data_IF_234859398814
#
_entry.id   IF_234859398814
#
_cell.length_a   1.000
_cell.length_b   1.000
_cell.length_c   1.000
_cell.angle_alpha   90.00
_cell.angle_beta   90.00
_cell.angle_gamma   90.00
#
_symmetry.space_group_name_H-M   'P 1'
#
loop_
_entity.id
_entity.type
_entity.pdbx_description
1 polymer ?
#
# COMPACT_ATOMS: atom_id res chain seq x y z
N UNK A 1 -68.03 -22.22 -19.85
CA UNK A 1 -67.41 -21.45 -20.20
C UNK A 1 -66.85 -20.60 -20.54
N UNK A 2 -65.45 -20.84 -21.32
CA UNK A 2 -64.08 -20.57 -21.28
C UNK A 2 -63.78 -18.98 -21.01
N UNK A 3 -63.18 -18.66 -20.21
CA UNK A 3 -62.65 -17.23 -20.19
C UNK A 3 -61.68 -17.01 -19.96
N UNK A 4 -60.56 -16.50 -21.25
CA UNK A 4 -58.62 -16.61 -21.43
C UNK A 4 -58.91 -15.29 -20.83
N UNK A 5 -57.83 -15.81 -19.88
CA UNK A 5 -56.78 -14.54 -19.00
C UNK A 5 -55.45 -14.10 -20.13
N UNK A 6 -55.26 -13.51 -21.16
CA UNK A 6 -53.94 -13.70 -21.59
C UNK A 6 -52.70 -13.31 -20.63
N UNK A 7 -51.97 -13.94 -20.64
CA UNK A 7 -50.69 -14.04 -20.02
C UNK A 7 -50.01 -13.22 -21.10
N UNK A 8 -50.08 -11.84 -20.68
CA UNK A 8 -48.59 -11.10 -21.70
C UNK A 8 -47.46 -11.65 -20.91
N UNK A 9 -46.57 -12.19 -21.56
CA UNK A 9 -45.41 -12.46 -21.15
C UNK A 9 -44.13 -11.51 -21.93
N UNK A 10 -44.32 -10.39 -20.50
CA UNK A 10 -43.24 -9.47 -21.05
C UNK A 10 -41.97 -10.34 -21.35
N UNK A 11 -41.33 -10.18 -22.93
CA UNK A 11 -40.05 -11.02 -22.85
C UNK A 11 -39.23 -9.52 -22.25
N UNK A 12 -38.43 -9.83 -21.00
CA UNK A 12 -37.52 -8.89 -20.66
C UNK A 12 -36.20 -9.29 -21.90
N UNK A 13 -36.50 -8.72 -22.68
CA UNK A 13 -34.89 -9.07 -23.92
C UNK A 13 -33.93 -8.52 -22.95
N UNK A 14 -33.23 -9.32 -21.84
CA UNK A 14 -31.81 -9.17 -21.61
C UNK A 14 -30.95 -9.11 -22.81
N UNK A 15 -30.84 -7.59 -23.30
CA UNK A 15 -29.73 -6.61 -23.76
C UNK A 15 -28.32 -8.02 -23.07
N UNK A 16 -28.18 -8.99 -23.43
CA UNK A 16 -26.74 -9.90 -23.23
C UNK A 16 -25.55 -8.36 -24.07
N UNK A 17 -25.07 -7.71 -22.70
CA UNK A 17 -23.92 -6.58 -22.90
C UNK A 17 -22.67 -7.71 -23.77
N UNK A 18 -22.69 -7.27 -25.09
CA UNK A 18 -21.84 -8.07 -26.07
C UNK A 18 -20.38 -7.47 -25.69
N UNK A 19 -19.79 -8.65 -24.12
CA UNK A 19 -18.45 -8.50 -24.10
C UNK A 19 -17.69 -8.00 -25.43
N UNK A 20 -16.60 -8.08 -25.50
CA UNK A 20 -15.68 -7.18 -26.71
C UNK A 20 -15.85 -8.59 -27.68
N UNK A 21 -15.28 -9.02 -28.55
CA UNK A 21 -14.87 -9.84 -29.83
C UNK A 21 -13.28 -10.18 -29.26
N UNK A 22 -13.07 -11.93 -28.44
CA UNK A 22 -11.97 -12.03 -28.32
C UNK A 22 -11.07 -12.68 -29.59
N UNK A 23 -10.18 -12.18 -29.86
CA UNK A 23 -9.27 -12.66 -30.81
C UNK A 23 -8.74 -14.39 -30.47
N UNK A 24 -8.60 -15.04 -31.56
CA UNK A 24 -8.42 -16.94 -31.65
C UNK A 24 -6.88 -16.64 -31.62
N UNK A 25 -6.34 -15.93 -32.24
CA UNK A 25 -4.77 -16.29 -32.25
C UNK A 25 -4.01 -15.80 -30.62
N UNK A 26 -3.61 -17.02 -30.00
CA UNK A 26 -2.46 -17.46 -29.01
C UNK A 26 -1.82 -15.62 -28.68
N UNK A 27 -1.81 -15.27 -27.68
CA UNK A 27 -0.64 -14.19 -27.24
C UNK A 27 0.83 -14.71 -27.04
N UNK A 28 1.88 -13.91 -26.99
CA UNK A 28 3.25 -14.70 -27.18
C UNK A 28 3.71 -14.41 -25.60
N UNK A 29 4.11 -15.69 -25.04
CA UNK A 29 4.37 -15.67 -23.65
C UNK A 29 5.67 -14.21 -22.81
N UNK A 30 6.03 -13.24 -24.24
CA UNK A 30 6.08 -12.56 -24.50
C UNK A 30 5.85 -10.95 -24.24
N UNK A 31 6.14 -9.90 -23.36
CA UNK A 31 5.76 -8.50 -23.51
C UNK A 31 7.11 -7.60 -23.73
N UNK A 32 7.38 -7.40 -24.86
CA UNK A 32 8.27 -6.65 -25.11
C UNK A 32 8.34 -5.07 -24.88
N UNK A 33 7.54 -4.40 -24.68
CA UNK A 33 7.09 -3.03 -24.11
C UNK A 33 6.53 -3.26 -22.67
N UNK A 34 7.64 -1.92 -22.49
CA UNK A 34 6.90 -1.41 -20.99
C UNK A 34 5.88 -1.34 -20.63
N UNK A 35 5.17 -2.01 -19.39
CA UNK A 35 4.06 -2.16 -18.79
C UNK A 35 3.61 -1.48 -17.63
N UNK A 36 2.82 -0.97 -17.26
CA UNK A 36 1.95 -1.81 -15.76
C UNK A 36 1.18 -2.32 -15.35
N UNK A 37 0.73 -2.98 -14.45
CA UNK A 37 0.01 -4.28 -14.03
C UNK A 37 -1.45 -3.30 -13.17
N UNK A 38 -2.41 -3.54 -13.80
CA UNK A 38 -4.09 -3.02 -13.40
C UNK A 38 -5.01 -4.15 -12.36
N UNK A 39 -4.82 -4.19 -11.44
CA UNK A 39 -5.73 -5.05 -10.94
C UNK A 39 -7.38 -4.89 -10.99
N UNK A 40 -8.22 -5.90 -11.50
CA UNK A 40 -9.33 -5.47 -11.80
C UNK A 40 -10.28 -6.57 -10.92
N UNK A 41 -11.35 -6.29 -10.07
CA UNK A 41 -12.44 -7.21 -9.90
C UNK A 41 -13.52 -6.16 -9.76
N UNK A 42 -14.30 -6.20 -10.54
CA UNK A 42 -15.90 -5.08 -10.87
C UNK A 42 -17.02 -5.36 -9.55
N UNK A 43 -16.68 -6.68 -8.90
CA UNK A 43 -17.79 -7.06 -8.07
C UNK A 43 -16.91 -6.27 -6.37
N UNK A 44 -15.34 -5.81 -6.36
CA UNK A 44 -14.91 -5.62 -5.09
C UNK A 44 -14.19 -4.05 -5.40
N UNK A 45 -15.09 -2.79 -5.32
CA UNK A 45 -14.59 -1.78 -5.87
C UNK A 45 -13.24 -1.22 -5.01
N UNK A 46 -12.73 -1.56 -3.95
CA UNK A 46 -11.76 -1.30 -3.00
C UNK A 46 -10.59 -1.42 -3.67
N UNK A 47 -10.72 -2.57 -4.33
CA UNK A 47 -9.76 -3.41 -5.28
C UNK A 47 -9.67 -3.03 -6.54
N UNK A 48 -10.49 -2.75 -7.64
CA UNK A 48 -10.48 -2.64 -8.52
C UNK A 48 -10.45 -1.31 -9.82
N UNK A 49 -9.48 -1.51 -10.52
CA UNK A 49 -8.87 -0.63 -11.11
C UNK A 49 -7.64 0.38 -10.27
N UNK A 50 -7.07 -0.38 -8.95
CA UNK A 50 -5.85 -0.34 -8.53
C UNK A 50 -4.85 -1.06 -8.97
N UNK A 51 -3.12 -0.61 -8.73
CA UNK A 51 -2.26 -1.03 -10.02
C UNK A 51 -1.11 -1.74 -8.82
N UNK A 52 -0.31 -2.35 -9.30
CA UNK A 52 0.64 -2.70 -8.94
C UNK A 52 1.89 -1.87 -8.78
N UNK A 53 2.39 -1.92 -7.43
CA UNK A 53 3.37 -1.00 -6.69
C UNK A 53 4.28 -1.66 -6.24
N UNK A 54 5.51 -1.17 -6.10
CA UNK A 54 6.53 -2.34 -5.37
C UNK A 54 6.83 -1.58 -4.33
N UNK A 55 7.18 -2.25 -2.63
CA UNK A 55 7.66 -1.64 -1.84
C UNK A 55 9.51 -2.19 -1.67
N UNK A 56 10.33 -1.45 -1.22
CA UNK A 56 11.59 -2.32 -0.77
C UNK A 56 11.22 -2.63 0.65
N UNK A 57 11.64 -4.36 0.55
CA UNK A 57 11.39 -5.27 1.67
C UNK A 57 12.57 -5.13 2.61
N UNK A 58 14.11 -5.66 2.09
CA UNK A 58 15.23 -5.44 2.09
C UNK A 58 16.02 -6.80 1.81
N UNK A 59 16.92 -7.04 1.74
CA UNK A 59 17.51 -7.85 1.33
C UNK A 59 17.29 -8.68 -0.38
N UNK A 60 16.91 -7.36 -1.38
CA UNK A 60 16.87 -7.20 -2.49
C UNK A 60 15.60 -7.74 -3.16
N UNK A 61 15.03 -7.61 -1.71
CA UNK A 61 13.45 -7.97 -2.43
C UNK A 61 12.08 -6.79 -2.64
N UNK A 62 11.52 -7.02 -3.21
CA UNK A 62 10.43 -6.32 -2.96
C UNK A 62 8.90 -6.47 -2.97
N UNK A 63 8.15 -5.81 -1.92
CA UNK A 63 6.88 -6.58 -2.06
C UNK A 63 6.24 -5.98 -2.33
N UNK A 64 5.22 -6.83 -3.23
CA UNK A 64 3.31 -5.97 -4.13
C UNK A 64 2.35 -5.89 -3.36
N UNK A 65 2.35 -4.18 -3.55
CA UNK A 65 1.24 -3.93 -3.04
C UNK A 65 0.38 -3.19 -3.92
N UNK A 66 -1.16 -3.27 -3.99
CA UNK A 66 -1.77 -2.46 -4.98
C UNK A 66 -1.80 -1.21 -4.32
N UNK A 67 -1.83 -0.21 -4.97
CA UNK A 67 -1.61 1.36 -4.31
C UNK A 67 -2.64 1.81 -3.22
N UNK A 68 -2.39 3.01 -2.62
CA UNK A 68 -1.57 3.93 -3.06
C UNK A 68 0.19 3.42 -2.43
N UNK A 69 -0.24 2.63 -1.61
CA UNK A 69 1.41 1.76 -0.40
C UNK A 69 2.48 1.30 -1.65
N UNK A 70 3.54 1.50 -1.52
CA UNK A 70 4.93 1.51 -2.55
C UNK A 70 4.65 2.12 -3.52
N UNK A 71 6.29 2.39 -4.30
CA UNK A 71 6.33 2.79 -5.88
C UNK A 71 5.24 2.09 -6.78
N UNK A 72 5.33 2.89 -7.47
CA UNK A 72 4.05 2.53 -9.24
C UNK A 72 4.77 2.18 -9.86
N UNK A 73 4.61 0.87 -10.52
CA UNK A 73 5.19 0.32 -11.35
C UNK A 73 5.16 1.00 -12.62
N UNK A 74 6.07 1.44 -13.41
CA UNK A 74 5.84 1.76 -14.84
C UNK A 74 6.95 0.97 -16.44
N UNK A 75 7.62 0.41 -15.74
CA UNK A 75 8.85 -0.51 -16.32
C UNK A 75 8.79 -2.24 -16.15
N UNK A 76 7.21 -2.36 -15.99
CA UNK A 76 7.00 -4.05 -16.03
C UNK A 76 7.46 -4.98 -17.21
N UNK A 77 7.76 -5.76 -17.62
CA UNK A 77 8.17 -6.89 -18.61
C UNK A 77 7.66 -7.86 -18.55
N UNK A 78 7.07 -9.19 -19.66
CA UNK A 78 6.84 -10.48 -19.51
C UNK A 78 7.95 -11.09 -20.15
N UNK A 79 8.74 -11.78 -19.67
CA UNK A 79 10.02 -12.84 -20.22
C UNK A 79 9.38 -14.40 -20.06
N UNK A 80 9.26 -15.02 -20.64
CA UNK A 80 8.50 -16.03 -20.62
C UNK A 80 7.85 -16.46 -19.25
N UNK A 81 6.87 -15.83 -19.68
CA UNK A 81 6.02 -15.78 -18.86
C UNK A 81 5.95 -15.48 -17.44
N UNK A 82 7.39 -14.77 -17.02
CA UNK A 82 7.79 -14.04 -15.59
C UNK A 82 7.73 -13.05 -15.81
N UNK A 83 7.09 -12.55 -15.21
CA UNK A 83 6.89 -10.70 -14.54
C UNK A 83 8.24 -10.28 -14.05
N UNK A 84 8.76 -9.35 -15.00
CA UNK A 84 9.90 -8.47 -14.64
C UNK A 84 9.77 -7.31 -13.95
N UNK A 85 10.33 -6.74 -13.10
CA UNK A 85 10.73 -4.90 -13.07
C UNK A 85 11.91 -4.84 -13.15
N UNK A 86 12.19 -3.88 -14.62
CA UNK A 86 13.81 -3.71 -15.51
C UNK A 86 14.59 -2.87 -14.60
N UNK A 87 13.88 -1.71 -14.19
CA UNK A 87 15.04 -0.78 -13.44
C UNK A 87 15.57 -1.17 -12.39
N UNK A 88 14.67 -2.50 -11.62
CA UNK A 88 15.61 -3.03 -9.89
C UNK A 88 15.90 -4.76 -10.02
N UNK A 89 15.85 -5.00 -11.61
CA UNK A 89 16.13 -6.25 -11.77
C UNK A 89 15.73 -7.49 -11.02
N UNK A 90 14.29 -7.55 -10.80
CA UNK A 90 13.58 -8.34 -10.24
C UNK A 90 12.50 -8.82 -10.42
N UNK A 91 11.88 -10.27 -10.06
CA UNK A 91 11.06 -10.63 -10.90
C UNK A 91 9.91 -11.15 -9.95
N UNK A 92 8.75 -11.47 -10.37
CA UNK A 92 7.74 -11.88 -9.64
C UNK A 92 7.77 -13.23 -9.31
N UNK A 93 7.48 -13.55 -8.07
CA UNK A 93 8.06 -14.77 -6.74
C UNK A 93 6.92 -15.13 -6.30
N UNK A 94 6.97 -16.80 -5.57
CA UNK A 94 6.11 -16.99 -4.73
C UNK A 94 7.17 -18.10 -3.78
N UNK A 95 6.83 -17.91 -2.75
CA UNK A 95 7.48 -18.53 -1.48
C UNK A 95 7.69 -17.81 -0.45
N UNK A 96 7.15 -16.70 -0.62
CA UNK A 96 7.05 -15.42 1.04
C UNK A 96 6.61 -16.46 1.99
N UNK A 97 5.82 -15.79 2.87
CA UNK A 97 4.86 -15.94 3.68
C UNK A 97 3.61 -16.81 3.56
N UNK A 98 3.78 -18.01 4.19
CA UNK A 98 2.46 -19.00 4.15
C UNK A 98 1.39 -18.49 5.08
N UNK A 99 0.32 -19.00 4.85
CA UNK A 99 -0.58 -18.64 5.86
C UNK A 99 -1.54 -19.92 6.48
N UNK A 100 -1.14 -20.14 7.36
CA UNK A 100 -1.93 -21.47 8.10
C UNK A 100 -3.40 -21.34 7.63
N UNK A 101 -3.91 -19.36 8.25
CA UNK A 101 -5.42 -19.74 7.92
C UNK A 101 -6.34 -19.64 6.95
N UNK A 102 -5.63 -19.03 5.51
CA UNK A 102 -6.29 -19.30 4.13
C UNK A 102 -5.54 -20.20 3.30
N UNK A 103 -4.72 -20.61 3.70
CA UNK A 103 -3.75 -21.35 3.00
C UNK A 103 -3.10 -20.65 1.72
N UNK A 104 -2.95 -19.24 1.81
CA UNK A 104 -2.46 -18.12 0.84
C UNK A 104 -0.97 -18.24 1.52
N UNK A 105 -0.21 -18.25 0.00
CA UNK A 105 1.31 -17.98 -0.24
C UNK A 105 1.58 -16.51 -0.64
N UNK A 106 2.24 -15.74 0.41
CA UNK A 106 2.66 -14.43 -0.52
C UNK A 106 3.26 -14.31 -1.42
N UNK A 107 2.81 -13.27 -2.35
CA UNK A 107 3.81 -13.29 -3.92
C UNK A 107 5.00 -11.56 -3.70
N UNK A 108 6.08 -11.95 -4.00
CA UNK A 108 6.99 -11.28 -4.16
C UNK A 108 7.77 -10.99 -4.84
N UNK A 109 8.65 -10.03 -5.31
CA UNK A 109 9.50 -9.60 -6.00
C UNK A 109 11.40 -9.88 -5.84
N UNK A 110 12.00 -10.56 -6.22
CA UNK A 110 13.12 -10.84 -5.62
C UNK A 110 14.32 -10.91 -7.07
N UNK A 111 15.36 -10.59 -7.30
CA UNK A 111 16.67 -10.89 -8.05
C UNK A 111 17.38 -12.52 -7.74
N UNK A 112 16.84 -13.08 -6.29
CA UNK A 112 17.43 -14.08 -6.08
C UNK A 112 16.59 -15.96 -6.35
N UNK A 113 16.87 -17.08 -6.84
CA UNK A 113 16.23 -17.73 -7.62
C UNK A 113 15.55 -18.34 -6.95
N UNK A 114 14.48 -17.90 -6.02
CA UNK A 114 13.12 -18.16 -5.81
C UNK A 114 11.98 -18.58 -6.85
N UNK A 115 11.48 -19.79 -6.46
CA UNK A 115 10.25 -20.01 -7.49
C UNK A 115 9.50 -18.92 -8.31
N UNK A 116 9.51 -18.99 -9.42
CA UNK A 116 8.72 -18.06 -10.47
C UNK A 116 7.01 -18.01 -10.01
N UNK A 117 6.71 -16.97 -10.33
CA UNK A 117 5.38 -17.03 -10.81
C UNK A 117 5.18 -17.31 -12.61
N UNK A 118 4.57 -17.67 -13.03
CA UNK A 118 4.17 -18.12 -14.06
C UNK A 118 2.76 -17.67 -14.80
N UNK A 119 2.68 -16.91 -15.55
CA UNK A 119 1.71 -16.10 -16.41
C UNK A 119 1.48 -16.48 -17.77
N UNK A 120 0.30 -16.38 -17.89
CA UNK A 120 0.02 -16.77 -19.48
C UNK A 120 -0.87 -15.53 -20.12
N UNK A 121 0.00 -14.15 -21.41
CA UNK A 121 -0.95 -13.57 -21.95
C UNK A 121 -2.16 -14.04 -22.70
N UNK A 122 -3.32 -13.03 -21.91
CA UNK A 122 -5.27 -14.16 -22.72
C UNK A 122 -5.10 -12.60 -23.12
N UNK A 123 -6.23 -12.88 -24.38
CA UNK A 123 -7.35 -11.61 -24.24
C UNK A 123 -8.47 -11.74 -23.47
N UNK A 124 -8.79 -10.53 -22.55
CA UNK A 124 -10.44 -10.96 -21.87
C UNK A 124 -10.98 -9.13 -22.41
N UNK A 125 -11.94 -8.76 -21.94
CA UNK A 125 -13.07 -7.83 -22.18
C UNK A 125 -12.69 -6.95 -20.83
N UNK A 126 -12.81 -5.48 -20.65
CA UNK A 126 -12.68 -4.74 -19.50
C UNK A 126 -14.15 -4.59 -19.35
N UNK A 127 -14.48 -5.37 -17.69
CA UNK A 127 -15.62 -5.33 -17.41
C UNK A 127 -16.41 -3.60 -17.29
N UNK A 128 -15.62 -2.72 -17.46
CA UNK A 128 -16.62 -1.52 -17.51
C UNK A 128 -16.82 -0.70 -18.85
N UNK A 129 -15.99 -1.25 -19.80
CA UNK A 129 -15.43 -0.29 -20.82
C UNK A 129 -15.90 -1.60 -22.55
N UNK A 130 -16.32 -2.73 -21.98
CA UNK A 130 -16.67 -3.83 -22.86
C UNK A 130 -15.06 -3.60 -23.51
N UNK A 131 -14.07 -2.94 -23.82
CA UNK A 131 -12.72 -3.07 -24.93
C UNK A 131 -11.82 -4.18 -24.36
N UNK A 132 -11.39 -4.08 -25.67
CA UNK A 132 -10.44 -5.47 -25.84
C UNK A 132 -9.06 -5.00 -24.80
N UNK A 133 -8.87 -6.27 -23.82
CA UNK A 133 -7.83 -6.29 -22.89
C UNK A 133 -6.56 -7.24 -23.09
N UNK A 134 -5.75 -7.39 -22.55
CA UNK A 134 -4.47 -8.27 -22.06
C UNK A 134 -4.17 -8.61 -20.73
N UNK A 135 -4.99 -9.45 -20.64
CA UNK A 135 -5.02 -10.36 -18.95
C UNK A 135 -3.56 -11.40 -18.61
N UNK A 136 -2.48 -11.04 -17.73
CA UNK A 136 -2.13 -11.95 -17.25
C UNK A 136 -2.53 -12.95 -15.99
N UNK A 137 -3.12 -14.25 -17.32
CA UNK A 137 -3.53 -15.32 -16.10
C UNK A 137 -2.82 -15.80 -15.78
N UNK A 138 -2.46 -16.39 -14.37
CA UNK A 138 -1.65 -17.58 -13.72
C UNK A 138 -1.77 -18.46 -13.69
N UNK A 139 -0.90 -18.98 -14.38
CA UNK A 139 -0.53 -20.51 -14.37
C UNK A 139 0.21 -21.64 -13.70
N UNK A 140 0.90 -21.29 -12.67
CA UNK A 140 1.43 -22.23 -12.09
C UNK A 140 2.62 -21.13 -11.31
N UNK A 141 2.96 -21.43 -9.34
CA UNK A 141 3.93 -21.45 -9.09
C UNK A 141 5.44 -22.23 -9.44
N UNK A 142 6.31 -22.03 -9.95
CA UNK A 142 7.64 -23.05 -10.39
C UNK A 142 7.42 -24.18 -9.47
N UNK A 143 8.03 -25.31 -10.10
CA UNK A 143 8.05 -26.49 -9.15
C UNK A 143 6.39 -26.82 -8.60
N UNK A 144 5.36 -26.18 -8.70
CA UNK A 144 4.34 -26.63 -7.49
C UNK A 144 3.27 -27.16 -8.87
N UNK A 145 1.95 -27.86 -8.54
CA UNK A 145 0.70 -28.18 -9.27
C UNK A 145 0.48 -26.90 -9.58
N UNK A 146 0.25 -27.15 -11.25
CA UNK A 146 -0.39 -25.85 -12.15
C UNK A 146 -2.21 -25.91 -11.40
N UNK A 147 -2.15 -24.32 -11.58
CA UNK A 147 -3.44 -23.57 -11.60
C UNK A 147 -3.52 -23.21 -9.86
N UNK A 148 -4.55 -22.72 -9.28
CA UNK A 148 -5.15 -21.92 -8.62
C UNK A 148 -5.05 -20.44 -9.26
N UNK A 149 -5.03 -18.97 -7.74
CA UNK A 149 -4.98 -17.67 -8.54
C UNK A 149 -4.12 -16.52 -8.17
N UNK A 150 -4.16 -15.81 -8.60
CA UNK A 150 -3.37 -14.60 -7.86
C UNK A 150 -4.56 -13.50 -7.33
N UNK A 151 -4.76 -13.39 -6.13
CA UNK A 151 -5.88 -12.34 -5.59
C UNK A 151 -4.60 -11.25 -4.54
N UNK A 152 -5.60 -10.49 -3.72
CA UNK A 152 -4.95 -9.19 -3.34
C UNK A 152 -5.53 -9.19 -1.91
N UNK A 153 -5.16 -9.67 -0.16
CA UNK A 153 -5.43 -9.47 0.44
C UNK A 153 -5.47 -7.86 1.31
N UNK A 154 -5.81 -7.94 2.34
CA UNK A 154 -6.22 -6.57 2.86
C UNK A 154 -4.89 -7.07 4.11
N UNK A 155 -3.66 -6.41 3.93
CA UNK A 155 -2.54 -5.77 4.67
C UNK A 155 -3.35 -5.10 6.27
N UNK A 156 -2.27 -5.55 7.24
CA UNK A 156 -2.35 -4.96 8.64
C UNK A 156 -2.07 -2.80 8.73
N UNK A 157 -1.39 -2.70 7.59
CA UNK A 157 -1.70 -1.04 7.34
C UNK A 157 -2.58 -0.76 6.54
N UNK A 158 -3.68 -1.35 6.09
CA UNK A 158 -4.97 -0.72 4.89
C UNK A 158 -4.38 -0.62 3.65
N UNK A 159 -2.96 -1.42 3.37
CA UNK A 159 -3.10 -1.67 2.18
C UNK A 159 -3.58 -2.90 1.76
N UNK A 160 -3.12 -3.37 0.42
CA UNK A 160 -3.27 -4.64 -0.24
C UNK A 160 -2.17 -5.82 -0.80
N UNK A 161 -1.61 -6.91 0.35
CA UNK A 161 -0.83 -7.42 -0.53
C UNK A 161 -1.15 -8.24 -1.45
N UNK A 162 -0.50 -9.29 -2.81
CA UNK A 162 0.11 -10.31 -3.56
C UNK A 162 -0.40 -11.55 -2.89
N UNK A 163 -1.26 -12.01 -3.05
CA UNK A 163 -1.05 -13.61 -2.54
C UNK A 163 -1.59 -14.48 -3.57
N UNK A 164 -0.92 -15.93 -3.50
CA UNK A 164 -1.46 -16.74 -4.23
C UNK A 164 -2.31 -17.70 -3.43
N UNK A 165 -3.55 -18.22 -3.93
CA UNK A 165 -4.23 -19.66 -3.30
C UNK A 165 -4.44 -20.56 -4.32
N UNK A 166 -4.14 -21.69 -3.53
CA UNK A 166 -4.09 -23.48 -4.41
C UNK A 166 -4.80 -23.36 -4.90
N UNK A 167 -5.02 -24.29 -6.02
CA UNK A 167 -5.88 -24.92 -6.64
C UNK A 167 -7.10 -25.99 -5.75
N UNK A 168 -8.86 -25.51 -5.79
CA UNK A 168 -9.32 -25.74 -4.54
C UNK A 168 -9.10 -25.38 -3.72
N UNK A 169 -8.44 -24.21 -2.97
CA UNK A 169 -8.87 -23.99 -1.49
C UNK A 169 -9.91 -22.90 -1.20
N UNK A 170 -10.51 -23.79 -0.22
CA UNK A 170 -11.74 -23.49 0.14
C UNK A 170 -11.69 -22.31 1.65
N UNK A 171 -10.50 -22.51 2.24
CA UNK A 171 -10.11 -21.82 3.02
C UNK A 171 -10.17 -20.17 3.03
N UNK A 172 -10.95 -19.53 3.77
CA UNK A 172 -10.70 -17.86 3.82
C UNK A 172 -10.86 -17.44 5.07
N UNK A 173 -9.70 -16.65 5.23
CA UNK A 173 -9.80 -15.73 6.55
C UNK A 173 -10.48 -14.47 6.26
N UNK A 174 -11.64 -14.57 7.12
CA UNK A 174 -12.70 -13.40 7.46
C UNK A 174 -12.54 -12.00 7.35
N UNK A 175 -11.13 -11.99 7.76
CA UNK A 175 -10.77 -10.61 8.01
C UNK A 175 -9.88 -10.23 7.41
N UNK A 176 -9.59 -10.96 6.32
CA UNK A 176 -8.27 -10.25 5.38
C UNK A 176 -8.76 -11.10 4.38
N UNK A 177 -9.73 -11.19 3.87
CA UNK A 177 -10.10 -11.87 2.33
C UNK A 177 -9.22 -11.63 1.33
N UNK A 178 -8.89 -13.10 0.36
CA UNK A 178 -8.09 -13.52 -0.46
C UNK A 178 -8.96 -13.17 -1.27
N UNK A 179 -8.44 -11.15 -1.85
CA UNK A 179 -10.22 -11.41 -3.36
C UNK A 179 -9.20 -11.95 -4.52
N UNK A 180 -9.67 -12.48 -5.07
CA UNK A 180 -9.33 -13.21 -6.27
C UNK A 180 -9.54 -11.48 -7.40
N UNK A 181 -8.55 -11.30 -8.46
CA UNK A 181 -8.00 -10.88 -9.37
C UNK A 181 -7.96 -10.95 -10.79
N UNK A 182 -8.20 -10.27 -11.66
CA UNK A 182 -7.37 -10.38 -12.46
C UNK A 182 -6.79 -9.01 -12.71
N UNK A 183 -5.43 -9.42 -13.25
CA UNK A 183 -4.14 -9.15 -13.73
C UNK A 183 -4.34 -8.49 -15.18
N UNK A 184 -4.53 -6.78 -15.25
CA UNK A 184 -4.84 -6.39 -16.92
C UNK A 184 -2.96 -5.38 -17.33
N UNK A 185 -2.68 -5.89 -18.36
CA UNK A 185 -1.55 -5.03 -19.11
C UNK A 185 -2.04 -3.49 -19.12
N UNK A 186 -1.22 -3.03 -18.90
CA UNK A 186 -1.90 -1.49 -18.96
C UNK A 186 0.12 -0.68 -20.11
N UNK A 187 -0.23 -0.85 -21.04
CA UNK A 187 1.11 -0.72 -21.81
C UNK A 187 1.31 0.91 -21.47
N UNK A 188 2.79 1.30 -21.36
CA UNK A 188 3.66 2.77 -20.75
C UNK A 188 4.21 3.54 -21.52
N UNK A 189 4.43 2.93 -22.80
CA UNK A 189 5.26 3.39 -23.94
C UNK A 189 4.39 4.56 -24.65
N UNK A 190 3.75 5.28 -24.36
CA UNK A 190 3.14 6.53 -24.41
C UNK A 190 2.61 7.06 -23.29
N UNK A 191 3.02 6.42 -22.33
CA UNK A 191 3.03 7.62 -20.88
C UNK A 191 4.15 8.22 -20.95
N UNK A 192 4.02 9.85 -20.23
CA UNK A 192 5.08 10.57 -20.31
C UNK A 192 6.15 9.92 -19.44
N UNK A 193 7.69 9.91 -19.04
CA UNK A 193 8.41 9.36 -17.98
C UNK A 193 7.29 10.27 -16.69
N UNK A 194 7.67 9.32 -15.57
CA UNK A 194 7.31 9.68 -14.48
C UNK A 194 8.37 11.58 -13.81
N UNK A 195 7.84 12.56 -14.48
CA UNK A 195 8.67 13.16 -14.25
C UNK A 195 8.88 13.93 -13.13
N UNK A 196 10.02 13.92 -12.61
CA UNK A 196 10.37 14.38 -11.65
C UNK A 196 10.69 16.07 -12.38
N UNK A 197 9.41 17.00 -11.95
CA UNK A 197 9.92 18.61 -11.92
C UNK A 197 8.50 18.39 -12.19
N UNK A 198 8.04 19.13 -11.02
CA UNK A 198 6.88 20.16 -10.40
C UNK A 198 7.32 20.99 -10.68
N UNK A 199 7.79 22.18 -11.92
CA UNK A 199 7.90 23.11 -12.03
C UNK A 199 5.92 23.96 -12.24
N UNK A 200 6.08 24.58 -11.31
CA UNK A 200 4.72 25.50 -11.15
C UNK A 200 4.67 26.46 -11.85
N UNK A 201 3.63 26.64 -12.69
CA UNK A 201 3.54 27.53 -13.47
C UNK A 201 2.12 28.40 -12.64
N UNK A 202 3.02 29.74 -12.07
CA UNK A 202 1.98 30.45 -11.30
C UNK A 202 1.28 31.49 -12.23
N UNK A 203 0.00 31.10 -12.10
CA UNK A 203 -1.18 31.77 -13.02
C UNK A 203 -1.50 32.68 -11.67
N UNK A 204 -1.36 34.21 -12.03
CA UNK A 204 -1.85 35.26 -10.92
C UNK A 204 -3.08 35.26 -11.31
N UNK A 205 -4.06 35.09 -10.51
CA UNK A 205 -5.86 36.04 -10.46
C UNK A 205 -5.62 37.04 -8.75
N UNK A 206 -6.45 37.83 -9.27
CA UNK A 206 -6.48 38.95 -8.50
C UNK A 206 -7.88 38.33 -7.43
N UNK A 207 -7.78 38.46 -6.17
CA UNK A 207 -9.16 38.05 -5.97
C UNK A 207 -8.94 38.93 -4.02
N UNK A 208 -9.66 40.36 -3.97
CA UNK A 208 -10.05 40.96 -2.79
C UNK A 208 -10.16 39.47 -1.42
N UNK A 209 -9.72 41.00 -0.49
CA UNK A 209 -9.64 40.48 0.91
C UNK A 209 -11.12 39.48 1.92
N UNK A 210 -10.66 38.59 2.21
CA UNK A 210 -11.57 38.91 3.66
C UNK A 210 -10.71 37.70 4.63
N UNK A 211 -11.26 37.79 6.02
CA UNK A 211 -10.09 37.78 7.02
C UNK A 211 -10.35 36.18 7.79
N UNK A 212 -9.19 35.14 7.56
CA UNK A 212 -9.35 34.68 8.04
C UNK A 212 -8.27 33.92 8.95
N UNK A 213 -7.97 33.16 10.35
CA UNK A 213 -7.10 32.97 11.25
C UNK A 213 -5.93 32.41 10.49
N UNK A 214 -4.27 32.79 10.66
CA UNK A 214 -3.40 32.68 10.34
C UNK A 214 -3.38 31.01 10.06
N UNK A 215 -3.39 30.55 9.35
CA UNK A 215 -2.80 28.91 8.25
C UNK A 215 -1.23 29.04 8.64
N UNK A 216 -0.45 27.96 9.20
CA UNK A 216 1.00 27.82 8.92
C UNK A 216 1.21 27.56 7.79
N UNK A 217 2.45 28.31 7.33
CA UNK A 217 2.20 28.39 6.02
C UNK A 217 3.75 27.25 6.06
N UNK A 218 4.56 27.12 7.13
CA UNK A 218 5.87 26.95 7.28
C UNK A 218 6.26 25.62 6.82
N UNK A 219 7.46 25.35 6.43
CA UNK A 219 8.03 23.86 6.58
C UNK A 219 8.70 24.03 7.90
N UNK A 220 9.15 22.47 7.88
CA UNK A 220 9.77 22.16 9.11
C UNK A 220 10.95 22.89 9.02
N UNK A 221 11.95 23.44 10.00
CA UNK A 221 13.01 24.13 10.32
C UNK A 221 14.04 23.10 10.81
N UNK A 222 13.43 22.18 11.69
CA UNK A 222 13.98 21.30 12.69
C UNK A 222 13.73 19.80 11.94
N UNK A 223 14.55 18.43 12.68
CA UNK A 223 14.18 17.31 12.36
C UNK A 223 13.25 17.11 13.03
N UNK A 224 12.70 17.24 14.03
CA UNK A 224 11.83 16.61 14.72
C UNK A 224 11.25 18.08 15.99
N UNK A 225 10.32 17.63 16.58
CA UNK A 225 9.48 18.82 17.37
C UNK A 225 10.10 18.36 18.88
N UNK A 226 10.44 19.93 18.79
CA UNK A 226 10.90 19.81 20.85
C UNK A 226 9.53 19.82 21.28
N UNK A 227 9.07 18.83 22.52
CA UNK A 227 8.24 18.54 23.09
C UNK A 227 8.33 18.33 24.66
N UNK A 228 9.51 18.88 25.13
CA UNK A 228 10.25 18.53 26.29
C UNK A 228 9.58 19.46 27.44
N UNK A 229 9.18 20.78 27.29
CA UNK A 229 8.05 21.54 27.62
C UNK A 229 6.83 21.07 27.94
N UNK A 230 5.92 20.46 27.12
CA UNK A 230 4.90 19.53 27.21
C UNK A 230 5.58 18.11 28.21
N UNK A 231 6.30 18.03 28.59
CA UNK A 231 6.62 16.28 29.21
C UNK A 231 7.27 15.14 28.42
N UNK A 232 7.22 16.07 27.26
CA UNK A 232 7.79 14.05 26.61
C UNK A 232 9.09 14.83 25.59
N UNK A 233 10.00 13.40 26.15
CA UNK A 233 11.05 13.43 25.16
C UNK A 233 11.11 12.59 23.79
N UNK A 234 11.81 13.29 22.71
CA UNK A 234 11.61 12.90 21.70
C UNK A 234 12.87 11.78 21.61
N UNK A 235 12.56 10.37 20.94
CA UNK A 235 13.15 8.99 21.38
C UNK A 235 13.92 9.26 19.90
N UNK A 236 13.28 9.04 18.77
CA UNK A 236 14.07 8.92 17.70
C UNK A 236 13.16 8.85 16.29
N UNK A 237 13.44 8.47 15.15
CA UNK A 237 12.68 8.22 14.00
C UNK A 237 12.30 6.89 14.36
N UNK A 238 11.41 6.02 14.94
CA UNK A 238 11.23 4.38 15.32
C UNK A 238 10.87 3.89 13.83
N UNK A 239 11.41 2.43 13.41
CA UNK A 239 11.36 1.80 12.37
C UNK A 239 9.93 0.82 12.98
N UNK A 240 8.91 1.27 12.30
CA UNK A 240 8.10 -0.02 12.02
C UNK A 240 8.77 -1.63 11.32
N UNK A 241 8.97 -2.07 12.05
CA UNK A 241 9.41 -3.46 11.54
C UNK A 241 8.93 -4.37 11.34
N UNK A 242 7.75 -4.57 9.88
CA UNK A 242 6.75 -5.34 9.35
C UNK A 242 6.99 -6.62 9.18
N UNK A 243 8.29 -6.92 9.46
CA UNK A 243 8.87 -8.28 9.66
C UNK A 243 9.45 -8.64 10.67
N UNK A 244 9.41 -8.19 12.07
CA UNK A 244 10.18 -8.52 13.30
C UNK A 244 9.53 -9.79 13.61
N UNK A 245 10.19 -11.08 14.21
CA UNK A 245 9.53 -12.28 14.89
C UNK A 245 9.17 -12.16 15.97
N UNK A 246 9.18 -10.99 16.30
CA UNK A 246 9.37 -10.63 18.65
C UNK A 246 8.05 -10.13 18.58
N UNK A 247 7.29 -9.69 17.89
CA UNK A 247 6.18 -8.82 18.57
C UNK A 247 5.22 -8.78 17.43
N UNK A 248 3.70 -7.71 17.68
CA UNK A 248 3.19 -7.25 16.70
C UNK A 248 3.62 -6.58 15.75
N UNK A 249 3.36 -6.54 14.76
CA UNK A 249 3.76 -5.74 13.61
C UNK A 249 3.92 -4.57 13.46
N UNK A 250 3.66 -3.65 14.64
CA UNK A 250 3.45 -1.87 15.36
C UNK A 250 4.27 -1.81 16.78
N UNK A 251 5.40 -0.96 16.18
CA UNK A 251 6.02 -0.32 17.55
C UNK A 251 5.29 0.05 18.80
N UNK A 252 3.91 0.72 18.54
CA UNK A 252 3.07 0.75 19.27
C UNK A 252 1.83 0.07 19.38
N UNK A 253 1.92 -0.62 20.00
CA UNK A 253 0.54 -1.67 19.99
C UNK A 253 -0.73 -1.53 20.60
N UNK A 254 -0.80 -0.40 21.56
CA UNK A 254 -2.31 0.21 22.12
C UNK A 254 -3.05 0.98 21.33
N UNK A 255 -3.37 1.46 22.00
CA UNK A 255 -4.70 2.84 21.23
C UNK A 255 -3.78 3.19 19.64
N UNK A 256 -4.85 3.96 19.02
CA UNK A 256 -4.74 4.54 17.97
C UNK A 256 -5.91 5.27 17.71
N UNK A 257 -5.08 6.63 16.52
CA UNK A 257 -6.24 7.69 16.24
C UNK A 257 -5.65 8.03 14.21
N UNK A 258 -6.70 8.66 13.82
CA UNK A 258 -5.86 9.20 12.59
C UNK A 258 -6.83 10.64 12.53
N UNK A 259 -6.61 11.36 11.61
CA UNK A 259 -6.67 13.06 11.11
C UNK A 259 -6.11 13.52 9.93
N UNK A 260 -7.10 13.09 8.71
CA UNK A 260 -6.55 14.07 7.79
C UNK A 260 -6.17 15.29 7.13
N UNK A 261 -6.63 15.98 8.47
CA UNK A 261 -6.70 17.15 8.56
C UNK A 261 -5.74 18.26 9.44
N UNK A 262 -5.89 17.45 10.80
CA UNK A 262 -5.63 18.08 12.61
C UNK A 262 -4.81 16.83 13.19
N UNK A 263 -3.81 16.26 12.24
CA UNK A 263 -2.85 15.52 12.90
C UNK A 263 -1.70 15.97 13.43
N UNK A 264 -1.41 16.44 14.50
CA UNK A 264 0.24 17.19 15.13
C UNK A 264 1.14 16.25 16.06
N UNK A 265 1.77 16.55 16.60
CA UNK A 265 2.42 15.96 17.39
C UNK A 265 2.34 15.63 18.35
N UNK A 266 1.73 16.71 18.98
CA UNK A 266 1.22 17.55 20.14
C UNK A 266 -0.60 16.99 20.42
N UNK A 267 -1.67 16.71 19.04
CA UNK A 267 -2.30 16.00 18.89
C UNK A 267 -2.12 14.32 19.36
N UNK A 268 -1.04 13.75 19.04
CA UNK A 268 -1.33 12.39 19.24
C UNK A 268 -0.68 12.13 20.75
N UNK A 269 0.12 12.98 21.24
CA UNK A 269 0.72 13.05 22.39
C UNK A 269 -0.70 13.01 23.55
N UNK A 270 -1.30 13.76 23.79
CA UNK A 270 -2.35 14.41 24.48
C UNK A 270 -3.45 13.17 24.10
N UNK A 271 -3.79 12.60 22.81
CA UNK A 271 -4.40 11.42 22.87
C UNK A 271 -4.08 10.01 23.56
N UNK A 272 -3.32 10.01 23.47
CA UNK A 272 -2.34 8.77 24.43
C UNK A 272 -2.05 9.03 25.23
N UNK A 273 -2.04 9.88 26.13
CA UNK A 273 -1.75 10.69 27.26
C UNK A 273 -3.19 10.13 28.39
N UNK A 274 -4.38 10.62 27.25
CA UNK A 274 -6.09 10.63 27.97
C UNK A 274 -6.31 8.91 27.50
N UNK A 275 -5.51 8.08 27.05
CA UNK A 275 -5.84 6.47 26.93
C UNK A 275 -4.79 5.94 28.03
N UNK A 276 -3.86 6.64 28.81
CA UNK A 276 -3.04 6.14 29.77
C UNK A 276 -1.85 5.69 29.16
N UNK A 277 -1.75 5.32 28.19
CA UNK A 277 0.11 5.35 27.50
C UNK A 277 1.03 6.54 27.52
N UNK A 278 2.01 5.87 28.18
CA UNK A 278 3.55 6.12 27.88
C UNK A 278 3.82 6.70 26.85
N UNK A 279 3.93 6.01 25.75
CA UNK A 279 4.30 6.61 24.54
C UNK A 279 3.53 6.82 23.53
N UNK A 280 3.60 7.83 22.58
CA UNK A 280 3.18 8.21 21.50
C UNK A 280 3.80 8.25 20.07
N UNK A 281 3.52 7.81 18.99
CA UNK A 281 4.00 7.96 18.10
C UNK A 281 3.03 8.48 16.58
N UNK A 282 3.68 9.68 15.85
CA UNK A 282 2.85 9.92 14.47
C UNK A 282 3.40 8.93 13.47
N UNK A 283 2.77 8.73 12.90
CA UNK A 283 3.15 7.84 11.10
C UNK A 283 2.58 8.19 9.98
N UNK A 284 2.90 8.42 9.43
CA UNK A 284 2.37 8.62 7.35
C UNK A 284 1.24 10.05 7.92
N UNK A 285 2.06 11.06 8.50
CA UNK A 285 1.26 12.90 8.50
C UNK A 285 0.00 12.36 9.73
N UNK A 286 -0.76 11.67 9.17
CA UNK A 286 -1.92 11.58 10.08
C UNK A 286 -2.42 10.86 11.01
N UNK A 287 -1.43 9.43 11.02
CA UNK A 287 -1.87 8.71 12.12
C UNK A 287 -1.08 8.80 13.43
N UNK A 288 -1.77 8.26 14.43
CA UNK A 288 -1.33 8.49 15.84
C UNK A 288 -1.60 6.77 15.98
N UNK A 289 -0.42 6.58 17.25
CA UNK A 289 0.05 5.48 17.64
C UNK A 289 0.62 5.45 19.18
N UNK A 290 -0.24 4.57 19.88
CA UNK A 290 0.12 4.52 21.64
C UNK A 290 0.62 3.50 22.13
N UNK A 291 1.58 3.37 22.78
CA UNK A 291 1.97 2.21 23.62
C UNK A 291 2.69 2.50 25.39
N UNK A 292 2.53 0.99 25.54
CA UNK A 292 3.25 1.31 26.73
C UNK A 292 5.09 0.78 27.13
N UNK A 293 5.19 -0.50 25.96
CA UNK A 293 6.25 -0.75 25.25
C UNK A 293 6.83 -0.45 24.36
N UNK A 294 8.22 -0.74 23.67
CA UNK A 294 8.95 -0.57 22.39
C UNK A 294 9.78 -2.04 22.36
N UNK A 295 9.45 -2.68 21.52
CA UNK A 295 10.54 -3.61 21.64
C UNK A 295 11.83 -3.13 21.31
N UNK A 296 12.95 -4.21 21.41
CA UNK A 296 13.76 -3.41 21.55
C UNK A 296 14.49 -3.75 20.09
N UNK A 297 14.32 -4.58 19.03
CA UNK A 297 14.18 -4.25 17.96
C UNK A 297 14.15 -2.99 16.91
N UNK A 298 13.06 -2.28 17.79
CA UNK A 298 12.45 -1.50 17.31
C UNK A 298 13.07 0.54 17.79
N UNK A 299 13.79 0.38 18.94
CA UNK A 299 14.68 1.34 19.14
C UNK A 299 15.07 2.30 18.39
N UNK A 300 14.91 3.15 17.96
CA UNK A 300 15.22 4.43 16.85
C UNK A 300 16.64 4.42 17.31
N UNK A 301 17.72 4.16 16.41
CA UNK A 301 18.50 4.61 16.03
C UNK A 301 19.16 5.96 16.46
N UNK A 302 20.26 6.80 17.18
CA UNK A 302 20.35 7.98 17.51
C UNK A 302 21.39 8.91 16.55
N UNK A 303 21.43 8.13 15.04
CA UNK A 303 22.50 9.25 14.35
C UNK A 303 21.79 10.38 13.43
N UNK A 304 22.38 11.35 12.80
CA UNK A 304 21.43 12.64 12.54
C UNK A 304 20.98 11.38 10.96
N UNK A 305 21.87 10.66 10.55
CA UNK A 305 20.81 9.92 9.69
C UNK A 305 19.10 9.20 9.32
N UNK A 306 19.35 8.58 10.96
CA UNK A 306 17.64 7.79 10.88
C UNK A 306 16.99 8.60 11.45
N UNK A 307 17.22 10.14 11.39
CA UNK A 307 15.96 10.95 11.55
C UNK A 307 15.28 11.22 10.15
N UNK A 308 16.14 10.98 9.11
CA UNK A 308 15.54 11.07 7.48
C UNK A 308 14.36 10.24 7.22
N UNK A 309 14.45 8.73 8.14
CA UNK A 309 13.10 8.19 7.61
C UNK A 309 11.60 9.12 8.34
N UNK A 310 11.62 9.97 9.19
CA UNK A 310 10.93 10.61 9.33
C UNK A 310 10.22 11.92 8.54
N UNK A 311 10.37 12.00 7.45
CA UNK A 311 10.05 13.35 6.46
C UNK A 311 8.70 13.50 6.14
N UNK A 312 7.80 13.16 6.87
CA UNK A 312 6.18 13.74 6.54
C UNK A 312 5.60 14.39 7.70
N UNK A 313 5.46 15.36 6.54
CA UNK A 313 4.64 16.33 7.07
C UNK A 313 3.42 16.81 7.77
N UNK A 314 3.10 17.11 8.82
CA UNK A 314 1.80 16.52 9.79
C UNK A 314 0.45 17.23 8.81
N UNK A 315 -0.37 16.67 9.30
CA UNK A 315 -2.12 17.24 8.08
C UNK A 315 -2.17 18.56 9.28
N UNK A 316 -1.95 18.34 10.33
CA UNK A 316 -2.83 19.65 11.01
C UNK A 316 -1.40 20.98 11.49
N UNK A 317 -0.27 20.76 11.09
CA UNK A 317 0.60 21.66 11.37
C UNK A 317 1.77 21.28 10.39
N UNK A 318 2.18 22.17 9.37
CA UNK A 318 3.16 22.24 8.34
C UNK A 318 4.88 22.29 8.96
N UNK A 319 4.86 22.86 9.98
CA UNK A 319 6.03 22.80 10.50
C UNK A 319 6.41 21.75 11.73
N UNK A 320 5.93 20.74 11.20
CA UNK A 320 6.48 19.17 11.79
C UNK A 320 5.96 18.52 11.02
N UNK A 321 7.07 17.31 11.40
CA UNK A 321 7.68 15.68 11.08
C UNK A 321 6.77 15.22 12.10
N UNK A 322 5.71 14.17 11.07
CA UNK A 322 4.59 13.64 11.68
C UNK A 322 4.92 12.20 11.10
N UNK A 323 6.06 11.52 11.21
CA UNK A 323 6.49 10.64 10.87
C UNK A 323 6.86 9.88 9.63
N UNK A 324 6.80 8.90 8.76
CA UNK A 324 8.22 8.20 7.33
C UNK A 324 6.66 6.97 6.82
N UNK A 325 7.14 6.23 6.15
CA UNK A 325 6.91 5.60 5.17
C UNK A 325 6.93 4.04 6.44
N UNK A 326 6.64 3.19 7.41
CA UNK A 326 6.31 3.08 8.49
C UNK A 326 7.96 3.57 9.09
N UNK A 327 7.72 4.62 9.47
CA UNK A 327 8.50 5.12 10.87
C UNK A 327 7.49 5.89 11.69
N UNK A 328 8.07 5.99 12.58
CA UNK A 328 6.92 6.65 14.00
C UNK A 328 7.94 8.12 14.56
N UNK A 329 7.69 9.19 14.22
CA UNK A 329 8.03 10.48 15.13
C UNK A 329 7.47 9.68 16.35
N UNK A 330 8.75 9.29 17.37
CA UNK A 330 8.20 8.57 18.50
C UNK A 330 8.62 9.15 19.54
N UNK A 331 7.82 9.53 20.76
CA UNK A 331 7.83 10.32 21.81
C UNK A 331 7.59 9.43 22.99
N UNK A 332 8.00 10.06 24.45
CA UNK A 332 7.85 9.48 25.43
C UNK A 332 7.23 10.54 26.32
N UNK A 333 6.25 10.12 27.43
CA UNK A 333 6.50 10.62 28.27
C UNK A 333 7.37 10.43 29.22
N UNK A 334 7.61 12.29 29.63
CA UNK A 334 8.88 12.20 30.97
C UNK A 334 8.37 11.81 32.83
N UNK A 335 8.93 10.75 32.51
CA UNK A 335 8.25 10.50 34.53
C UNK A 335 8.33 11.73 35.46
N UNK A 336 7.48 11.90 36.16
CA UNK A 336 7.37 12.86 37.43
C UNK A 336 8.74 12.84 38.13
N UNK A 337 8.98 14.27 38.14
CA UNK A 337 10.08 14.64 39.13
C UNK A 337 11.61 14.22 38.07
N UNK A 338 12.15 13.81 36.78
CA UNK A 338 13.04 13.81 36.13
C UNK A 338 13.11 14.94 35.11
N UNK A 339 14.65 15.12 34.98
CA UNK A 339 14.52 16.07 33.22
C UNK A 339 14.38 15.55 32.27
N UNK A 340 13.28 16.59 31.85
CA UNK A 340 12.87 16.00 30.07
C UNK A 340 13.50 16.62 29.22
N UNK A 341 14.63 15.55 28.19
CA UNK A 341 15.74 16.10 27.43
C UNK A 341 15.30 14.93 26.23
N UNK A 342 15.59 15.66 25.31
CA UNK A 342 14.95 14.74 23.96
C UNK A 342 16.88 13.76 23.75
N UNK A 343 16.64 12.36 23.05
CA UNK A 343 17.95 11.97 23.17
C UNK A 343 18.75 12.74 21.95
N UNK A 344 20.06 13.19 22.10
CA UNK A 344 20.85 13.26 21.62
C UNK A 344 21.03 12.66 20.04
N UNK A 345 21.43 13.30 19.13
CA UNK A 345 22.02 12.62 17.53
C UNK A 345 22.94 12.72 17.10
N UNK A 346 24.06 11.88 16.83
CA UNK A 346 25.46 12.16 16.67
C UNK A 346 25.29 11.78 15.33
#
# INVERSE_FOLDING_TARGET
MINRRTISALLAGAAVSSACTIPTEPLDNNIAYPFRAQVQNATRLEVHNQYLNLLVAGGGDHHLFIGPVGVPTYDLTLVDGVVNHVPNGVRLVIGGEFSEIDHTTKLFSTGRGDDRAIFEPTYGCNPDTDELQIELQFVTWQNHPTGGHICVRHAFDGSHEFRYSPPGNTLIDVNRECIKVTLVVIPTTDLPPPSSSTTLSTVTIPATSTSAAPTPTGTPTEAFTDLTASGYRFLGCAPEERWANDGPFRTLSGASEASADAMTNERCLAFCESQGFAYAGTEWRQECWCGNEVADTRVPATTLASLAACDHVCTGDPTQFCGGDAWLSLYQKCAEGEACENVAFT
#
